data_IF_115783541917
#
_entry.id   IF_115783541917
#
_cell.length_a   1.000
_cell.length_b   1.000
_cell.length_c   1.000
_cell.angle_alpha   90.00
_cell.angle_beta   90.00
_cell.angle_gamma   90.00
#
_symmetry.space_group_name_H-M   'P 1'
#
loop_
_entity.id
_entity.type
_entity.pdbx_description
1 polymer ?
#
# COMPACT_ATOMS: atom_id res chain seq x y z
N UNK A 1 10.31 19.98 -38.66
CA UNK A 1 9.64 20.06 -38.17
C UNK A 1 9.24 18.58 -36.96
N UNK A 2 10.18 18.31 -35.53
CA UNK A 2 10.38 17.55 -34.50
C UNK A 2 9.10 17.75 -34.08
N UNK A 3 8.29 16.66 -34.49
CA UNK A 3 7.16 16.05 -33.73
C UNK A 3 7.16 15.45 -32.27
N UNK A 4 7.03 16.43 -31.25
CA UNK A 4 7.43 16.19 -30.42
C UNK A 4 5.77 14.63 -30.02
N UNK A 5 6.32 13.60 -29.39
CA UNK A 5 5.53 12.47 -29.26
C UNK A 5 4.75 13.26 -28.16
N UNK A 6 3.01 12.72 -28.75
CA UNK A 6 1.95 13.26 -27.97
C UNK A 6 2.53 12.28 -26.08
N UNK A 7 1.65 13.05 -25.46
CA UNK A 7 1.25 12.49 -24.11
C UNK A 7 0.70 11.31 -24.25
N UNK A 8 1.50 10.19 -24.20
CA UNK A 8 1.06 8.83 -23.43
C UNK A 8 -0.47 8.95 -23.03
N UNK A 9 -0.95 7.96 -23.66
CA UNK A 9 -2.54 7.77 -23.41
C UNK A 9 -2.48 7.72 -21.52
N UNK A 10 -3.33 8.81 -20.77
CA UNK A 10 -4.02 8.34 -19.26
C UNK A 10 -4.73 7.36 -19.36
N UNK A 11 -4.14 6.36 -19.33
CA UNK A 11 -4.53 5.07 -18.82
C UNK A 11 -4.53 5.08 -17.69
N UNK A 12 -6.04 5.38 -17.07
CA UNK A 12 -6.34 5.35 -15.87
C UNK A 12 -5.66 3.75 -14.79
N UNK A 13 -4.74 3.87 -14.74
CA UNK A 13 -4.39 3.31 -13.69
C UNK A 13 -4.48 2.89 -12.27
N UNK A 14 -4.75 2.35 -11.47
CA UNK A 14 -5.00 1.87 -10.24
C UNK A 14 -4.31 0.75 -9.72
N UNK A 15 -3.50 1.42 -8.43
CA UNK A 15 -3.10 0.72 -7.47
C UNK A 15 -4.11 -0.26 -6.04
N UNK A 16 -4.18 -1.23 -5.69
CA UNK A 16 -4.91 -1.24 -4.15
C UNK A 16 -3.88 -1.89 -3.29
N UNK A 17 -4.27 -2.07 -2.10
CA UNK A 17 -3.42 -2.86 -1.39
C UNK A 17 -4.48 -3.47 -0.41
N UNK A 18 -4.71 -4.66 0.43
CA UNK A 18 -5.43 -4.86 1.49
C UNK A 18 -4.37 -5.50 2.33
N UNK A 19 -5.06 -4.84 4.13
CA UNK A 19 -4.35 -5.73 4.77
C UNK A 19 -4.68 -5.66 6.21
N UNK A 20 -4.41 -6.69 7.20
CA UNK A 20 -4.78 -7.35 8.07
C UNK A 20 -4.04 -6.71 9.68
N UNK A 21 -5.22 -6.52 10.68
CA UNK A 21 -3.81 -5.60 11.99
C UNK A 21 -2.64 -6.46 12.26
N UNK A 22 -2.70 -7.50 11.95
CA UNK A 22 -1.29 -8.82 12.50
C UNK A 22 -0.01 -7.97 10.95
N UNK A 23 -0.40 -7.22 10.21
CA UNK A 23 0.59 -6.69 9.18
C UNK A 23 0.43 -7.74 7.61
N UNK A 24 0.28 -8.65 7.96
CA UNK A 24 -0.32 -9.56 6.67
C UNK A 24 -0.92 -8.58 5.40
N UNK A 25 -0.72 -8.80 4.21
CA UNK A 25 -0.96 -8.06 3.01
C UNK A 25 -1.04 -8.74 1.80
N UNK A 26 -2.04 -8.02 0.78
CA UNK A 26 -1.76 -8.19 -0.71
C UNK A 26 -2.19 -6.98 -1.25
N UNK A 27 -1.15 -6.70 -2.13
CA UNK A 27 -1.21 -5.57 -3.21
C UNK A 27 -1.07 -6.13 -4.83
N UNK A 28 -1.58 -5.14 -5.34
CA UNK A 28 -1.87 -4.93 -6.92
C UNK A 28 -1.70 -3.46 -7.66
N UNK A 29 -0.73 -3.50 -8.76
CA UNK A 29 -0.96 -2.13 -9.66
C UNK A 29 -1.15 -2.45 -11.03
N UNK A 30 -1.39 -0.92 -11.51
CA UNK A 30 -1.56 -1.50 -12.98
C UNK A 30 -2.63 -1.87 -13.54
N UNK A 31 -3.81 -1.81 -12.44
CA UNK A 31 -5.09 -2.45 -13.28
C UNK A 31 -6.08 -0.90 -13.17
N UNK A 32 -6.48 -1.40 -14.36
CA UNK A 32 -7.06 0.02 -15.16
C UNK A 32 -8.78 0.50 -14.70
N UNK A 33 -9.32 -0.08 -13.50
CA UNK A 33 -10.23 0.18 -12.62
C UNK A 33 -10.06 0.03 -11.23
N UNK A 34 -10.41 1.16 -10.63
CA UNK A 34 -10.31 1.06 -9.28
C UNK A 34 -11.07 0.14 -8.38
N UNK A 35 -12.60 -0.03 -9.31
CA UNK A 35 -13.19 -1.07 -7.97
C UNK A 35 -12.71 -2.68 -8.26
N UNK A 36 -11.74 -2.95 -9.59
CA UNK A 36 -11.53 -4.39 -9.67
C UNK A 36 -10.15 -3.91 -8.97
N UNK A 37 -9.43 -3.46 -8.82
CA UNK A 37 -8.06 -2.97 -7.69
C UNK A 37 -8.71 -3.70 -6.33
N UNK A 38 -9.73 -2.86 -5.96
CA UNK A 38 -10.19 -3.19 -4.67
C UNK A 38 -10.57 -4.77 -4.10
N UNK A 39 -11.54 -4.95 -5.36
CA UNK A 39 -12.15 -6.77 -4.83
C UNK A 39 -10.71 -8.01 -5.20
N UNK A 40 -10.02 -7.22 -6.11
CA UNK A 40 -8.78 -8.35 -6.06
C UNK A 40 -7.84 -8.19 -5.11
N UNK A 41 -7.58 -6.85 -4.57
CA UNK A 41 -7.11 -7.61 -2.68
C UNK A 41 -7.68 -7.50 -1.84
N UNK A 42 -8.97 -7.79 -1.66
CA UNK A 42 -9.89 -7.74 -1.09
C UNK A 42 -10.09 -9.29 -0.73
N UNK A 43 -10.28 -10.38 -1.97
CA UNK A 43 -10.52 -11.29 -1.98
C UNK A 43 -9.46 -12.06 -1.74
N UNK A 44 -8.38 -11.84 -2.45
CA UNK A 44 -7.02 -12.45 -1.81
C UNK A 44 -6.28 -11.91 -0.12
N UNK A 45 -6.86 -10.76 0.10
CA UNK A 45 -6.69 -10.76 1.84
C UNK A 45 -7.30 -11.90 2.61
N UNK A 46 -9.05 -11.87 2.09
CA UNK A 46 -9.75 -12.41 2.69
C UNK A 46 -9.23 -14.15 2.76
N UNK A 47 -8.45 -14.91 1.17
CA UNK A 47 -8.15 -15.94 1.01
C UNK A 47 -6.75 -15.97 2.05
N UNK A 48 -6.29 -15.36 2.61
CA UNK A 48 -5.32 -15.47 3.51
C UNK A 48 -5.39 -15.74 5.08
N UNK A 49 -7.20 -16.00 5.50
CA UNK A 49 -7.28 -16.36 6.24
C UNK A 49 -6.83 -15.51 7.88
N UNK A 50 -6.43 -14.44 7.72
CA UNK A 50 -5.53 -13.47 8.92
C UNK A 50 -6.15 -12.80 9.71
N UNK A 51 -7.54 -12.75 9.67
CA UNK A 51 -8.48 -11.43 10.30
C UNK A 51 -9.39 -10.55 9.12
N UNK A 52 -9.89 -9.40 9.76
CA UNK A 52 -10.49 -8.80 8.98
C UNK A 52 -9.41 -8.19 7.95
N UNK A 53 -10.01 -7.82 6.37
CA UNK A 53 -8.91 -6.78 6.23
C UNK A 53 -9.66 -5.56 5.40
N UNK A 54 -8.47 -4.94 5.64
CA UNK A 54 -9.03 -3.15 4.91
C UNK A 54 -8.70 -2.80 3.89
N UNK A 55 -9.04 -2.47 2.68
CA UNK A 55 -8.25 -2.25 1.44
C UNK A 55 -8.62 -1.03 1.35
N UNK A 56 -7.44 -0.20 0.55
CA UNK A 56 -7.51 0.50 -0.03
C UNK A 56 -7.08 0.88 -1.28
N UNK A 57 -7.86 1.89 -2.14
CA UNK A 57 -7.31 1.83 -4.04
C UNK A 57 -6.62 3.23 -3.59
N UNK A 58 -5.94 3.81 -4.83
CA UNK A 58 -5.71 4.44 -5.09
C UNK A 58 -4.99 5.26 -6.52
N UNK A 59 -4.82 6.11 -7.17
CA UNK A 59 -4.74 5.83 -8.85
C UNK A 59 -3.12 5.89 -9.05
N UNK A 60 -2.52 5.31 -9.85
CA UNK A 60 -1.81 5.18 -10.93
C UNK A 60 -0.35 6.16 -10.17
N UNK A 61 -0.33 7.54 -10.08
CA UNK A 61 0.61 8.64 -9.92
C UNK A 61 0.91 8.50 -8.01
N UNK A 62 -0.58 7.64 -7.64
CA UNK A 62 0.12 7.59 -6.03
C UNK A 62 1.05 6.26 -5.50
N UNK A 63 1.71 6.33 -4.42
CA UNK A 63 2.03 5.30 -3.89
C UNK A 63 1.70 5.21 -2.70
N UNK A 64 1.24 3.99 -1.87
CA UNK A 64 0.38 3.47 -0.72
C UNK A 64 1.78 2.88 0.22
N UNK A 65 1.86 3.27 1.28
CA UNK A 65 2.37 2.28 2.43
C UNK A 65 1.73 1.92 3.69
N UNK A 66 2.45 0.24 4.34
CA UNK A 66 1.62 0.22 5.24
C UNK A 66 2.33 -0.19 6.14
N UNK A 67 2.28 0.33 7.51
CA UNK A 67 3.37 0.30 8.71
C UNK A 67 2.62 -0.76 10.11
N UNK A 68 3.31 -1.80 10.46
CA UNK A 68 2.64 -2.66 11.37
C UNK A 68 3.62 -2.08 13.03
N UNK A 69 2.75 -2.09 14.10
CA UNK A 69 3.47 -2.01 15.43
C UNK A 69 2.89 -2.98 16.04
N UNK A 70 3.50 -3.53 17.59
CA UNK A 70 3.01 -4.08 18.87
C UNK A 70 2.59 -3.40 19.40
N UNK A 71 1.06 -3.40 20.09
CA UNK A 71 0.52 -2.79 21.16
C UNK A 71 0.44 -3.44 22.06
N UNK A 72 0.40 -4.56 22.43
CA UNK A 72 0.22 -5.68 23.56
C UNK A 72 1.23 -7.32 22.86
N UNK A 73 1.44 -7.75 23.99
CA UNK A 73 2.17 -9.00 23.59
C UNK A 73 1.77 -9.96 22.76
N UNK A 74 0.65 -9.64 22.29
CA UNK A 74 -0.59 -10.54 21.23
C UNK A 74 -1.24 -9.48 20.31
N UNK A 75 -1.06 -8.70 19.84
CA UNK A 75 -1.74 -7.59 19.38
C UNK A 75 -1.17 -6.78 18.87
N UNK A 76 -1.50 -6.67 17.25
CA UNK A 76 -0.94 -5.84 16.42
C UNK A 76 -1.55 -4.78 16.06
N UNK A 77 -1.33 -3.64 15.00
CA UNK A 77 -2.06 -2.47 14.76
C UNK A 77 -1.46 -2.68 13.35
N UNK A 78 -1.63 -2.30 12.31
CA UNK A 78 -1.30 -1.63 10.65
C UNK A 78 -2.12 -1.01 10.50
N UNK A 79 -1.10 0.54 9.70
CA UNK A 79 -1.88 1.43 9.65
C UNK A 79 -0.88 1.75 7.97
N UNK A 80 -2.42 2.28 6.74
CA UNK A 80 -1.80 2.88 5.66
C UNK A 80 -1.29 4.77 5.66
N UNK A 81 -0.64 4.94 4.96
CA UNK A 81 0.10 6.09 4.27
C UNK A 81 0.37 6.01 2.61
N UNK A 82 -0.50 7.60 2.28
CA UNK A 82 -0.37 7.12 0.81
C UNK A 82 0.52 8.57 0.83
N UNK A 83 1.46 8.96 -0.67
CA UNK A 83 1.83 10.28 -1.40
C UNK A 83 2.50 10.04 -2.67
N UNK A 84 2.62 10.99 -3.46
CA UNK A 84 3.33 11.05 -4.89
C UNK A 84 4.52 10.33 -4.98
N UNK A 85 5.07 9.77 -4.16
CA UNK A 85 6.51 9.22 -3.94
C UNK A 85 6.26 8.11 -2.62
N UNK A 86 7.37 6.90 -3.25
CA UNK A 86 7.05 5.59 -2.26
C UNK A 86 7.53 6.48 -0.79
N UNK A 87 8.80 6.79 -0.34
CA UNK A 87 8.93 7.82 0.53
C UNK A 87 8.33 8.71 1.46
N UNK A 88 7.23 8.95 0.97
CA UNK A 88 6.13 10.01 1.15
C UNK A 88 5.34 9.13 1.61
N UNK A 89 4.50 7.91 1.08
CA UNK A 89 3.81 7.17 1.19
C UNK A 89 4.25 6.85 3.07
N UNK A 90 5.49 5.76 2.68
CA UNK A 90 6.45 5.00 4.14
C UNK A 90 6.48 6.29 4.95
N UNK A 91 6.74 7.35 5.24
CA UNK A 91 6.77 8.41 6.19
C UNK A 91 5.23 8.52 6.81
N UNK A 92 4.83 8.45 5.90
CA UNK A 92 2.43 8.94 6.32
C UNK A 92 2.13 7.48 7.21
N UNK A 93 3.00 6.25 6.80
CA UNK A 93 2.46 5.42 7.28
C UNK A 93 2.95 4.99 8.37
N UNK A 94 4.26 5.45 8.91
CA UNK A 94 4.87 5.10 10.06
C UNK A 94 4.59 6.55 10.89
N UNK A 95 4.18 7.62 10.81
CA UNK A 95 3.83 8.41 11.22
C UNK A 95 2.71 8.59 12.06
N UNK A 96 1.54 7.78 11.34
CA UNK A 96 0.29 7.26 11.45
C UNK A 96 0.51 6.12 12.49
N UNK A 97 1.18 4.89 11.97
CA UNK A 97 1.25 4.65 13.43
C UNK A 97 2.20 4.51 14.42
N UNK A 98 3.17 5.50 14.25
CA UNK A 98 3.30 5.80 15.77
C UNK A 98 2.89 7.06 16.73
N UNK A 99 1.89 7.30 16.03
CA UNK A 99 0.68 8.56 16.71
C UNK A 99 0.44 7.65 17.73
N UNK A 100 -0.60 6.13 16.82
CA UNK A 100 -0.88 5.10 18.29
C UNK A 100 0.45 4.97 19.29
N UNK A 101 0.02 6.06 20.83
CA UNK A 101 0.74 5.19 21.53
C UNK A 101 0.99 3.78 21.97
N UNK A 102 0.09 3.26 22.27
CA UNK A 102 0.06 1.76 22.14
C UNK A 102 1.09 1.02 21.66
N UNK A 103 1.60 1.78 20.35
CA UNK A 103 2.71 0.94 19.42
C UNK A 103 4.32 1.12 20.23
N UNK A 104 4.03 2.52 21.18
CA UNK A 104 5.18 2.82 21.89
C UNK A 104 6.79 2.53 20.87
N UNK A 105 6.59 3.30 19.69
CA UNK A 105 7.54 3.12 18.69
C UNK A 105 8.07 1.78 18.08
N UNK A 106 7.06 0.89 18.18
CA UNK A 106 7.66 -0.37 17.66
C UNK A 106 7.39 -0.49 16.06
N UNK A 107 6.88 0.41 15.90
CA UNK A 107 5.86 0.65 14.30
C UNK A 107 7.08 0.48 13.05
N UNK A 108 7.06 -0.19 12.15
CA UNK A 108 8.27 -0.92 10.92
C UNK A 108 7.33 -0.99 9.47
N UNK A 109 7.89 -0.36 8.67
CA UNK A 109 7.14 -0.63 7.52
C UNK A 109 6.99 -2.29 7.32
N UNK A 110 5.80 -2.61 6.34
CA UNK A 110 5.89 -3.66 5.86
C UNK A 110 5.60 -3.72 4.28
N UNK A 111 5.21 -2.93 3.42
CA UNK A 111 5.75 -2.99 1.82
C UNK A 111 5.28 -1.09 1.98
N UNK A 112 5.68 -1.09 0.53
CA UNK A 112 5.31 0.30 -0.47
C UNK A 112 5.25 -0.20 -1.96
N UNK A 113 3.92 0.21 -2.23
CA UNK A 113 3.62 -0.39 -3.75
C UNK A 113 2.90 0.94 -4.40
N UNK A 114 3.53 1.47 -5.75
CA UNK A 114 2.66 2.83 -6.17
C UNK A 114 1.52 1.85 -7.58
N UNK A 115 0.70 2.60 -7.82
CA UNK A 115 -0.25 2.32 -8.71
C UNK A 115 -0.14 2.06 -10.12
N UNK A 116 1.46 2.76 -10.65
CA UNK A 116 2.24 2.57 -11.69
C UNK A 116 2.80 1.35 -11.82
N UNK A 117 3.15 1.07 -10.43
CA UNK A 117 4.16 -0.26 -10.14
C UNK A 117 5.67 0.35 -9.63
N UNK A 118 5.31 1.77 -10.06
CA UNK A 118 7.36 1.92 -9.40
C UNK A 118 7.61 1.12 -7.90
N UNK A 119 8.89 1.22 -7.59
CA UNK A 119 9.37 0.70 -6.74
C UNK A 119 10.46 1.44 -6.59
N UNK A 120 10.85 2.12 -4.96
CA UNK A 120 12.05 2.67 -4.18
C UNK A 120 12.68 1.35 -4.70
N UNK A 121 14.05 1.49 -4.46
CA UNK A 121 14.91 0.79 -4.75
C UNK A 121 14.92 0.11 -3.18
N UNK A 122 14.22 -0.64 -2.43
CA UNK A 122 14.44 -1.24 -1.08
C UNK A 122 13.33 -2.11 -1.22
N UNK A 123 12.50 -2.34 -1.78
CA UNK A 123 10.98 -3.31 -1.84
C UNK A 123 11.05 -4.24 -2.84
N UNK A 124 12.65 -4.67 -3.29
CA UNK A 124 12.51 -5.75 -4.67
C UNK A 124 12.56 -7.18 -4.03
N UNK A 125 11.44 -7.67 -3.25
CA UNK A 125 11.27 -9.33 -2.82
C UNK A 125 9.84 -8.81 -2.80
N UNK A 126 8.63 -9.20 -3.55
CA UNK A 126 7.70 -10.28 -3.47
C UNK A 126 7.86 -12.01 -4.27
N UNK A 127 7.79 -12.91 -2.60
CA UNK A 127 7.92 -14.16 -3.30
C UNK A 127 7.30 -14.45 -4.69
#
# INVERSE_FOLDING_TARGET
>A
MSVAPAPSDDTLEYGAIAFTPDGSFFAVWKIGSRLEAEEKVRAECADMGRGDCEAVSFRGEVCAAIASGRVSKQRKVTYSGGGLTPREAERVALDRCNKNRRARGSCQLRTTVCGDGRLDSATAKAP
#
